data_IF_791762142719
#
_entry.id   IF_791762142719
#
_cell.length_a   1.000
_cell.length_b   1.000
_cell.length_c   1.000
_cell.angle_alpha   90.00
_cell.angle_beta   90.00
_cell.angle_gamma   90.00
#
_symmetry.space_group_name_H-M   'P 1'
#
loop_
_entity.id
_entity.type
_entity.pdbx_description
1 polymer ?
#
# COMPACT_ATOMS: atom_id res chain seq x y z
N UNK A 1 33.63 -2.51 12.99
CA UNK A 1 32.94 -3.60 13.63
C UNK A 1 32.40 -4.49 12.45
N UNK A 2 33.35 -5.44 11.96
CA UNK A 2 33.21 -6.82 11.24
C UNK A 2 31.85 -6.79 11.10
N UNK A 3 31.07 -6.65 10.08
CA UNK A 3 29.21 -7.42 9.43
C UNK A 3 29.29 -8.77 10.15
N UNK A 4 30.01 -9.96 10.11
CA UNK A 4 29.77 -11.37 10.89
C UNK A 4 29.31 -11.17 11.86
N UNK A 5 30.07 -10.23 13.30
CA UNK A 5 29.63 -9.89 14.31
C UNK A 5 27.89 -9.75 14.33
N UNK A 6 28.07 -8.12 13.27
CA UNK A 6 26.09 -7.71 13.36
C UNK A 6 25.26 -8.90 13.05
N UNK A 7 26.05 -9.43 12.00
CA UNK A 7 24.73 -10.78 11.62
C UNK A 7 24.70 -12.05 12.56
N UNK A 8 25.77 -11.96 13.07
CA UNK A 8 25.32 -13.01 14.62
C UNK A 8 24.50 -12.13 15.56
N UNK A 9 25.16 -11.46 16.32
CA UNK A 9 24.40 -11.01 16.82
C UNK A 9 22.73 -10.85 17.05
N UNK A 10 22.31 -10.45 15.48
CA UNK A 10 21.36 -10.19 15.03
C UNK A 10 20.62 -11.59 14.72
N UNK A 11 21.50 -12.83 14.63
CA UNK A 11 20.85 -13.79 14.62
C UNK A 11 19.99 -14.74 16.06
N UNK A 12 21.39 -14.28 17.04
CA UNK A 12 21.80 -14.64 18.41
C UNK A 12 20.37 -13.98 19.17
N UNK A 13 19.80 -12.84 19.11
CA UNK A 13 18.97 -12.00 19.25
C UNK A 13 17.20 -12.51 19.29
N UNK A 14 17.55 -12.61 17.68
CA UNK A 14 16.03 -13.03 17.03
C UNK A 14 15.85 -14.40 17.60
N UNK A 15 16.53 -15.65 18.23
CA UNK A 15 16.42 -16.87 18.24
C UNK A 15 16.09 -16.79 20.03
N UNK A 16 17.07 -15.77 20.95
CA UNK A 16 16.37 -15.33 22.34
C UNK A 16 15.14 -15.42 22.02
N UNK A 17 14.26 -14.31 21.10
CA UNK A 17 12.67 -13.79 21.53
C UNK A 17 12.18 -14.79 20.74
N UNK A 18 12.29 -15.54 19.86
CA UNK A 18 11.37 -16.55 19.86
C UNK A 18 11.45 -17.52 20.75
N UNK A 19 12.43 -17.86 21.44
CA UNK A 19 12.57 -19.39 22.50
C UNK A 19 11.61 -18.48 23.47
N UNK A 20 11.84 -17.08 23.76
CA UNK A 20 10.53 -16.03 24.66
C UNK A 20 9.36 -16.48 24.99
N UNK A 21 8.93 -16.53 23.27
CA UNK A 21 7.77 -16.87 22.92
C UNK A 21 7.04 -18.41 23.14
N UNK A 22 7.68 -19.34 23.67
CA UNK A 22 7.89 -20.30 23.90
C UNK A 22 7.20 -20.79 25.27
N UNK A 23 7.58 -19.95 26.10
CA UNK A 23 6.99 -19.92 27.46
C UNK A 23 5.26 -19.80 27.40
N UNK A 24 4.79 -20.79 28.22
CA UNK A 24 3.33 -21.08 28.65
C UNK A 24 2.54 -20.11 28.66
N UNK A 25 2.89 -18.60 29.29
CA UNK A 25 1.86 -17.71 29.33
C UNK A 25 2.19 -17.12 27.94
N UNK A 26 2.95 -16.78 27.12
CA UNK A 26 3.15 -16.51 26.14
C UNK A 26 2.55 -17.26 24.76
N UNK A 27 2.66 -18.34 24.93
CA UNK A 27 2.42 -19.50 23.80
C UNK A 27 0.62 -19.51 24.53
N UNK A 28 0.62 -19.66 25.10
CA UNK A 28 -1.06 -19.78 25.40
C UNK A 28 -2.18 -18.95 24.99
N UNK A 29 -1.58 -17.67 24.63
CA UNK A 29 -2.23 -16.47 23.74
C UNK A 29 -2.00 -16.22 22.58
N UNK A 30 -1.24 -17.69 21.62
CA UNK A 30 -0.96 -17.27 20.20
C UNK A 30 -2.32 -17.74 19.41
N UNK A 31 -3.16 -18.36 19.75
CA UNK A 31 -4.23 -18.65 19.14
C UNK A 31 -5.35 -17.18 19.17
N UNK A 32 -5.68 -16.11 20.48
CA UNK A 32 -6.01 -15.63 20.04
C UNK A 32 -5.70 -14.06 19.68
N UNK A 33 -4.08 -14.37 19.68
CA UNK A 33 -3.38 -13.34 19.31
C UNK A 33 -3.63 -13.64 17.67
N UNK A 34 -3.83 -14.83 17.08
CA UNK A 34 -3.48 -14.94 15.57
C UNK A 34 -5.34 -14.40 15.19
N UNK A 35 -6.44 -15.32 16.15
CA UNK A 35 -7.94 -14.26 15.56
C UNK A 35 -7.72 -12.79 15.40
N UNK A 36 -7.06 -12.12 16.59
CA UNK A 36 -7.06 -10.49 16.29
C UNK A 36 -6.79 -9.90 15.32
N UNK A 37 -5.42 -10.70 14.98
CA UNK A 37 -4.43 -10.42 13.75
C UNK A 37 -5.33 -10.55 12.33
N UNK A 38 -5.93 -11.81 12.66
CA UNK A 38 -7.10 -12.19 10.97
C UNK A 38 -7.97 -11.10 11.10
N UNK A 39 -8.42 -10.80 11.99
CA UNK A 39 -9.25 -9.45 11.78
C UNK A 39 -10.98 -10.11 11.20
N UNK A 40 -10.87 -11.30 11.52
CA UNK A 40 -12.06 -11.79 10.45
C UNK A 40 -13.27 -12.10 11.75
N UNK A 41 -14.23 -11.21 11.53
CA UNK A 41 -15.74 -11.94 12.34
C UNK A 41 -16.15 -13.31 12.16
N UNK A 42 -16.07 -14.09 11.04
CA UNK A 42 -16.27 -15.38 10.24
C UNK A 42 -15.30 -16.63 10.78
N UNK A 43 -14.12 -16.24 10.86
CA UNK A 43 -12.98 -16.91 11.64
C UNK A 43 -13.19 -17.63 13.16
N UNK A 44 -13.34 -18.41 12.99
CA UNK A 44 -13.49 -19.24 14.25
C UNK A 44 -12.19 -19.73 14.68
N UNK A 45 -11.33 -19.27 16.06
CA UNK A 45 -10.09 -20.23 16.78
C UNK A 45 -10.31 -21.36 16.08
N UNK A 46 -11.23 -22.26 16.68
CA UNK A 46 -11.25 -23.77 16.69
C UNK A 46 -11.31 -24.24 15.25
N UNK A 47 -11.73 -23.08 14.37
CA UNK A 47 -11.08 -23.78 13.08
C UNK A 47 -9.90 -23.74 12.32
N UNK A 48 -9.18 -23.58 13.17
CA UNK A 48 -7.35 -23.55 12.88
C UNK A 48 -6.76 -25.02 12.63
N UNK A 49 -7.04 -25.49 11.86
CA UNK A 49 -5.73 -26.66 11.43
C UNK A 49 -4.30 -26.38 10.92
N UNK A 50 -3.59 -26.67 11.53
CA UNK A 50 -2.24 -26.65 11.35
C UNK A 50 -1.20 -26.55 9.85
N UNK A 51 -1.83 -27.06 9.06
CA UNK A 51 -2.30 -27.29 7.32
C UNK A 51 -3.06 -26.38 6.54
N UNK A 52 -3.60 -25.40 7.19
CA UNK A 52 -4.53 -24.40 6.38
C UNK A 52 -3.81 -22.97 6.80
N UNK A 53 -2.74 -23.31 6.98
CA UNK A 53 -2.01 -21.08 7.54
C UNK A 53 -0.66 -21.72 6.56
N UNK A 54 -0.93 -20.85 5.11
CA UNK A 54 0.52 -21.31 5.15
C UNK A 54 1.82 -19.91 5.42
N UNK A 55 2.77 -20.79 4.98
CA UNK A 55 4.06 -20.61 5.70
C UNK A 55 4.23 -18.74 5.71
N UNK A 56 3.54 -18.13 4.57
CA UNK A 56 4.05 -16.64 4.15
C UNK A 56 3.14 -16.09 5.36
N UNK A 57 1.86 -16.49 5.39
CA UNK A 57 0.84 -16.15 6.48
C UNK A 57 1.47 -16.09 7.75
N UNK A 58 2.00 -17.39 7.74
CA UNK A 58 2.26 -17.57 9.54
C UNK A 58 3.67 -16.37 9.97
N UNK A 59 4.89 -16.41 8.70
CA UNK A 59 5.47 -15.40 9.27
C UNK A 59 5.12 -14.53 9.34
N UNK A 60 4.16 -13.42 8.43
CA UNK A 60 3.76 -12.15 8.46
C UNK A 60 2.97 -11.99 10.30
N UNK A 61 2.24 -12.98 10.43
CA UNK A 61 1.42 -13.14 11.94
C UNK A 61 2.68 -12.82 12.94
N UNK A 62 3.56 -14.13 12.83
CA UNK A 62 4.26 -13.97 13.80
C UNK A 62 5.63 -12.60 13.87
N UNK A 63 5.97 -11.86 12.67
CA UNK A 63 6.27 -10.44 12.63
C UNK A 63 5.47 -9.70 13.51
N UNK A 64 3.82 -9.44 13.23
CA UNK A 64 3.28 -9.04 14.45
C UNK A 64 3.25 -9.32 15.70
N UNK A 65 3.10 -10.86 15.71
CA UNK A 65 2.92 -11.11 17.18
C UNK A 65 4.02 -10.46 17.97
N UNK A 66 5.79 -10.82 17.51
CA UNK A 66 6.79 -10.39 18.11
C UNK A 66 6.87 -8.71 18.55
N UNK A 67 6.41 -8.21 17.58
CA UNK A 67 6.62 -6.54 17.56
C UNK A 67 5.87 -5.83 17.98
N UNK A 68 3.84 -6.12 17.85
CA UNK A 68 3.23 -5.32 17.92
C UNK A 68 1.80 -5.29 18.68
N UNK A 69 2.04 -6.84 19.02
CA UNK A 69 0.91 -7.85 19.47
C UNK A 69 0.97 -7.31 21.36
N UNK A 70 0.28 -6.89 21.86
CA UNK A 70 0.11 -6.68 23.32
C UNK A 70 -0.31 -7.87 23.67
N UNK A 71 -0.02 -8.35 25.21
CA UNK A 71 -0.13 -9.23 26.01
C UNK A 71 -1.52 -9.07 26.59
N UNK A 72 -2.50 -9.85 26.34
CA UNK A 72 -3.72 -9.83 26.84
C UNK A 72 -3.91 -9.50 28.98
N UNK A 73 -2.87 -10.25 29.37
CA UNK A 73 -2.71 -10.55 30.96
C UNK A 73 -2.26 -8.98 31.01
N UNK A 74 -0.96 -8.77 30.53
CA UNK A 74 -0.45 -7.53 30.67
C UNK A 74 -0.49 -5.85 30.26
N UNK A 75 -0.80 -6.27 28.88
CA UNK A 75 -1.21 -5.08 27.75
C UNK A 75 0.64 -4.40 27.31
N UNK A 76 1.39 -5.18 28.11
CA UNK A 76 2.54 -5.09 27.18
C UNK A 76 2.96 -5.75 26.12
N UNK A 77 3.85 -5.65 24.72
CA UNK A 77 4.36 -5.92 24.30
C UNK A 77 5.27 -7.01 23.91
N UNK A 78 5.30 -8.18 23.13
CA UNK A 78 5.78 -9.18 23.65
C UNK A 78 7.78 -8.62 24.22
N UNK A 79 7.87 -7.86 22.85
CA UNK A 79 9.48 -7.44 22.62
C UNK A 79 10.04 -6.27 24.00
N UNK A 80 8.72 -5.80 24.36
CA UNK A 80 9.15 -4.35 26.14
C UNK A 80 9.00 -5.49 26.91
N UNK A 81 8.40 -6.56 27.07
CA UNK A 81 8.43 -7.78 28.44
C UNK A 81 10.07 -8.38 28.04
N UNK A 82 10.07 -8.91 26.77
CA UNK A 82 11.17 -9.66 26.60
C UNK A 82 12.68 -8.57 27.41
N UNK A 83 12.52 -7.26 26.71
CA UNK A 83 13.72 -6.68 27.01
C UNK A 83 13.87 -6.66 28.53
N UNK A 84 12.71 -6.68 29.26
CA UNK A 84 12.81 -5.99 30.68
C UNK A 84 12.94 -7.06 31.78
N UNK A 85 12.51 -8.06 30.84
CA UNK A 85 13.07 -9.19 32.11
C UNK A 85 14.59 -10.34 31.40
N UNK A 86 14.80 -10.02 30.26
CA UNK A 86 16.23 -10.59 29.52
C UNK A 86 17.36 -9.71 29.29
N UNK A 87 17.09 -8.34 29.52
CA UNK A 87 18.57 -7.53 29.18
C UNK A 87 19.90 -8.27 29.99
N UNK A 88 19.32 -8.60 31.47
CA UNK A 88 20.52 -8.95 32.14
C UNK A 88 21.24 -10.02 31.17
N UNK A 89 20.47 -10.79 30.33
CA UNK A 89 21.18 -12.02 29.47
C UNK A 89 21.78 -11.29 28.21
N UNK A 90 21.66 -9.97 27.52
CA UNK A 90 21.93 -9.51 26.60
C UNK A 90 23.27 -8.74 25.99
N UNK A 91 24.17 -9.78 25.42
CA UNK A 91 25.44 -8.36 25.32
C UNK A 91 25.59 -7.17 25.05
N UNK A 92 26.61 -6.29 24.93
CA UNK A 92 26.18 -5.03 24.41
C UNK A 92 25.66 -4.64 23.24
N UNK A 93 26.11 -5.86 22.40
CA UNK A 93 25.59 -5.40 20.68
C UNK A 93 24.37 -5.69 20.34
N UNK A 94 23.83 -6.62 21.67
CA UNK A 94 22.40 -7.12 21.54
C UNK A 94 21.14 -6.05 21.59
N UNK A 95 21.85 -5.32 23.24
CA UNK A 95 21.42 -4.44 23.73
C UNK A 95 21.07 -3.32 23.13
N UNK A 96 22.03 -2.70 22.29
CA UNK A 96 21.92 -1.81 21.18
C UNK A 96 21.01 -1.83 20.05
N UNK A 97 20.88 -3.46 19.62
CA UNK A 97 20.15 -4.07 18.57
C UNK A 97 18.80 -3.71 19.27
N UNK A 98 18.11 -4.64 20.29
CA UNK A 98 16.73 -4.56 20.78
C UNK A 98 16.05 -3.04 21.05
N UNK A 99 17.08 -2.26 21.29
CA UNK A 99 16.37 -0.26 21.20
C UNK A 99 16.17 -0.63 19.87
N UNK A 100 16.76 -0.26 19.13
CA UNK A 100 15.90 -0.18 17.34
C UNK A 100 14.79 -1.04 17.15
N UNK A 101 14.98 -2.51 17.88
CA UNK A 101 14.02 -3.06 17.18
C UNK A 101 12.68 -3.05 18.36
N UNK A 102 12.58 -2.42 19.42
CA UNK A 102 11.61 -1.87 19.63
C UNK A 102 10.76 -0.71 19.41
N UNK A 103 11.65 0.67 18.27
CA UNK A 103 10.86 1.32 18.56
C UNK A 103 10.87 1.22 16.80
N UNK A 104 10.95 0.40 16.46
CA UNK A 104 10.93 -0.14 14.91
C UNK A 104 9.09 -0.03 14.25
N UNK A 105 8.42 0.23 13.40
CA UNK A 105 7.01 -0.02 13.14
C UNK A 105 6.77 -0.53 11.52
N UNK A 106 5.90 -1.41 11.80
CA UNK A 106 5.66 -2.12 9.79
C UNK A 106 4.67 -0.83 9.32
N UNK A 107 5.29 -0.52 8.39
CA UNK A 107 4.66 0.74 7.23
C UNK A 107 4.72 0.51 5.93
N UNK A 108 4.72 1.26 5.28
CA UNK A 108 4.69 0.97 4.16
C UNK A 108 5.43 2.23 3.33
N UNK A 109 6.63 1.74 2.12
CA UNK A 109 7.44 2.50 1.68
C UNK A 109 7.46 2.06 0.03
N UNK A 110 8.09 3.17 -0.61
CA UNK A 110 8.23 3.63 -2.40
C UNK A 110 9.62 3.20 -2.11
N UNK A 111 10.68 1.96 -3.06
CA UNK A 111 11.18 1.69 -3.32
C UNK A 111 11.78 2.71 -4.58
N UNK A 112 12.79 3.53 -3.91
CA UNK A 112 13.47 4.46 -4.86
C UNK A 112 14.29 3.94 -5.54
N UNK A 113 15.08 2.72 -5.35
CA UNK A 113 16.42 2.82 -6.07
C UNK A 113 17.00 1.13 -5.14
N UNK A 114 17.69 0.25 -5.89
CA UNK A 114 17.82 -0.83 -5.41
C UNK A 114 19.26 -1.15 -6.12
N UNK A 115 20.22 -1.85 -5.51
CA UNK A 115 21.42 -2.65 -5.61
C UNK A 115 21.09 -3.94 -5.83
N UNK A 116 20.81 -4.86 -6.77
CA UNK A 116 20.45 -5.81 -6.78
C UNK A 116 21.58 -6.78 -6.11
N UNK A 117 21.19 -7.74 -4.69
CA UNK A 117 22.10 -8.74 -4.16
C UNK A 117 22.46 -7.63 -2.62
N UNK A 118 22.43 -6.52 -3.00
CA UNK A 118 23.64 -5.63 -1.84
C UNK A 118 22.08 -4.86 -1.09
N UNK A 119 20.95 -3.98 -1.79
CA UNK A 119 20.24 -3.14 -1.06
C UNK A 119 19.44 -2.12 -1.71
N UNK A 120 18.65 -1.82 -0.72
CA UNK A 120 17.66 -1.25 -1.91
C UNK A 120 17.52 0.68 -0.85
N UNK A 121 16.92 1.48 -1.25
CA UNK A 121 16.69 3.15 -1.18
C UNK A 121 15.03 2.54 -1.29
N UNK A 122 14.85 3.52 0.24
CA UNK A 122 12.99 3.11 0.33
C UNK A 122 12.71 4.52 1.21
N UNK A 123 11.92 4.84 0.55
CA UNK A 123 10.97 6.10 1.11
C UNK A 123 9.27 5.82 1.72
N UNK A 124 9.56 6.19 3.36
CA UNK A 124 8.17 5.55 3.92
C UNK A 124 6.94 6.56 3.39
N UNK A 125 5.83 6.27 2.63
CA UNK A 125 4.92 6.73 2.94
C UNK A 125 3.95 7.98 3.36
N UNK A 126 4.29 7.86 4.91
CA UNK A 126 3.71 8.77 5.81
C UNK A 126 4.44 9.52 6.44
N UNK A 127 5.55 9.65 6.23
CA UNK A 127 6.64 10.45 7.03
C UNK A 127 7.96 10.84 6.00
N UNK A 128 7.41 10.42 5.49
CA UNK A 128 8.60 10.70 3.71
C UNK A 128 9.88 10.40 4.21
N UNK A 129 10.43 9.74 4.72
CA UNK A 129 12.06 9.62 5.52
C UNK A 129 11.96 8.61 4.53
N UNK A 130 13.37 8.92 4.39
CA UNK A 130 14.25 7.61 3.01
C UNK A 130 15.30 6.91 3.82
N UNK A 131 15.32 5.71 3.81
CA UNK A 131 16.27 4.93 4.38
C UNK A 131 16.80 3.85 3.38
N UNK A 132 18.66 3.26 3.60
CA UNK A 132 18.81 2.49 2.72
C UNK A 132 19.04 1.40 3.86
N UNK A 133 17.92 -0.40 3.30
CA UNK A 133 17.97 -1.10 3.75
C UNK A 133 18.94 -2.21 3.11
N UNK A 134 19.60 -2.79 3.73
CA UNK A 134 21.05 -4.05 3.52
C UNK A 134 19.61 -5.19 3.26
N UNK A 135 19.61 -5.75 2.28
CA UNK A 135 18.82 -7.30 2.19
C UNK A 135 19.09 -7.86 0.52
N UNK A 136 19.77 -8.88 0.84
CA UNK A 136 20.82 -9.56 -0.33
C UNK A 136 19.45 -10.47 -1.09
N UNK A 137 18.45 -11.10 -0.10
CA UNK A 137 17.53 -11.58 -1.11
C UNK A 137 16.51 -10.53 -1.84
N UNK A 138 15.50 -9.79 -0.89
CA UNK A 138 14.63 -8.73 -1.39
C UNK A 138 15.07 -7.93 -2.55
N UNK A 139 16.65 -7.22 -2.22
CA UNK A 139 17.55 -6.82 -3.73
C UNK A 139 17.03 -6.95 -4.80
N UNK A 140 16.94 -8.43 -4.70
CA UNK A 140 17.23 -9.04 -6.11
C UNK A 140 16.10 -9.16 -6.87
N UNK A 141 14.46 -8.78 -5.84
CA UNK A 141 13.36 -9.38 -6.63
C UNK A 141 12.83 -7.51 -6.71
N UNK A 142 13.05 -6.78 -5.71
CA UNK A 142 12.64 -5.23 -6.04
C UNK A 142 12.88 -4.72 -6.88
N UNK A 143 11.98 -3.74 -7.54
CA UNK A 143 12.43 -2.39 -8.76
C UNK A 143 12.09 -1.07 -7.85
N UNK A 144 12.56 -0.06 -8.56
CA UNK A 144 12.31 0.93 -7.81
C UNK A 144 10.78 1.30 -8.32
N UNK A 145 10.31 2.13 -7.94
CA UNK A 145 8.79 2.65 -7.81
C UNK A 145 7.79 1.34 -7.32
N UNK A 146 8.41 0.24 -6.91
CA UNK A 146 7.60 -0.89 -6.49
C UNK A 146 6.93 -0.19 -4.61
N UNK A 147 5.78 -0.74 -4.36
CA UNK A 147 5.34 -0.26 -3.09
C UNK A 147 5.83 -1.39 -2.42
N UNK A 148 6.36 -1.46 -1.43
CA UNK A 148 6.02 -2.49 0.11
C UNK A 148 5.61 -2.30 1.26
N UNK A 149 4.96 -3.41 1.95
CA UNK A 149 4.70 -3.50 3.68
C UNK A 149 6.46 -3.83 3.86
N UNK A 150 6.57 -3.37 4.91
CA UNK A 150 7.68 -4.03 5.28
C UNK A 150 7.92 -3.30 6.65
N UNK A 151 9.22 -3.94 7.78
CA UNK A 151 9.54 -3.36 9.01
C UNK A 151 10.97 -3.52 8.66
N UNK A 152 11.40 -2.20 8.56
CA UNK A 152 12.72 -1.92 8.44
C UNK A 152 13.16 -2.34 10.04
N UNK A 153 14.49 -2.68 10.46
CA UNK A 153 15.12 -3.19 11.88
C UNK A 153 16.48 -2.60 11.70
N UNK A 154 17.03 -2.17 12.99
CA UNK A 154 18.51 -1.93 13.08
C UNK A 154 18.35 -0.14 13.38
N UNK A 155 19.76 0.69 12.71
CA UNK A 155 19.38 2.19 12.91
C UNK A 155 19.55 2.50 11.72
N UNK A 156 20.23 3.81 10.94
CA UNK A 156 19.92 4.44 10.42
C UNK A 156 21.30 4.31 9.39
N UNK A 157 22.11 4.07 9.74
CA UNK A 157 23.75 3.15 9.13
C UNK A 157 23.37 1.57 8.70
N UNK A 158 22.70 0.99 9.34
CA UNK A 158 22.54 -0.66 9.17
C UNK A 158 21.11 -1.17 9.11
N UNK A 159 20.38 -0.46 8.41
CA UNK A 159 18.96 -1.30 8.88
C UNK A 159 19.00 -2.27 7.54
N UNK A 160 17.98 -3.44 8.07
CA UNK A 160 17.94 -4.72 7.35
C UNK A 160 16.17 -4.88 7.62
N UNK A 161 15.28 -5.85 7.03
CA UNK A 161 14.38 -6.04 6.93
C UNK A 161 13.86 -7.25 8.03
N UNK A 162 13.00 -7.30 9.01
CA UNK A 162 12.24 -8.57 9.67
C UNK A 162 12.66 -9.46 8.98
N UNK A 163 12.29 -9.91 7.71
CA UNK A 163 11.89 -10.83 7.22
C UNK A 163 11.17 -10.89 5.95
N UNK A 164 9.81 -10.21 6.22
CA UNK A 164 8.45 -10.61 5.70
C UNK A 164 8.41 -9.31 4.87
N UNK A 165 7.95 -9.28 3.29
CA UNK A 165 8.43 -7.93 3.00
C UNK A 165 6.90 -8.35 1.78
N UNK A 166 5.59 -7.35 2.11
CA UNK A 166 4.21 -7.66 1.00
C UNK A 166 4.76 -6.49 -0.33
N UNK A 167 4.92 -6.87 -1.27
CA UNK A 167 5.43 -6.34 -2.62
C UNK A 167 3.45 -5.93 -3.05
N UNK A 168 3.28 -4.49 -3.40
CA UNK A 168 1.93 -3.86 -4.09
C UNK A 168 2.64 -3.09 -5.39
N UNK A 169 1.80 -3.16 -6.34
CA UNK A 169 1.72 -2.33 -7.45
C UNK A 169 2.29 -0.47 -7.48
N UNK A 170 2.77 0.05 -7.95
CA UNK A 170 2.46 1.74 -7.40
C UNK A 170 1.30 1.94 -7.69
N UNK A 171 0.35 1.65 -8.14
CA UNK A 171 -1.01 1.81 -7.99
C UNK A 171 -2.03 2.18 -6.85
N UNK A 172 -1.12 1.11 -6.52
CA UNK A 172 -1.66 1.01 -4.31
C UNK A 172 -1.25 2.08 -3.95
N UNK A 173 -0.60 3.02 -4.11
CA UNK A 173 -0.03 3.99 -3.23
C UNK A 173 -1.02 4.95 -2.54
N UNK A 174 -1.76 5.38 -3.42
CA UNK A 174 -2.84 6.50 -2.92
C UNK A 174 -4.22 5.07 -2.25
N UNK A 175 -4.46 4.59 -2.43
CA UNK A 175 -5.45 3.59 -1.70
C UNK A 175 -4.48 3.39 -0.38
N UNK A 176 -3.69 3.05 -0.33
CA UNK A 176 -2.99 2.43 1.11
C UNK A 176 -2.87 4.23 1.54
N UNK A 177 -2.12 5.15 0.95
CA UNK A 177 -2.64 6.49 1.58
C UNK A 177 -3.90 6.94 2.40
N UNK A 178 -4.62 6.71 1.93
CA UNK A 178 -6.21 7.35 1.47
C UNK A 178 -6.58 6.67 3.42
N UNK A 179 -6.47 4.78 2.89
CA UNK A 179 -6.63 4.03 4.25
C UNK A 179 -5.78 4.90 5.77
N UNK A 180 -5.20 4.97 5.17
CA UNK A 180 -3.94 5.06 6.31
C UNK A 180 -4.42 6.26 7.27
N UNK A 181 -4.83 7.84 6.31
CA UNK A 181 -5.04 8.43 7.03
C UNK A 181 -6.80 8.55 7.65
N UNK A 182 -7.38 7.63 6.95
CA UNK A 182 -8.72 7.59 7.21
C UNK A 182 -8.81 6.64 9.20
N UNK A 183 -7.63 5.66 8.68
CA UNK A 183 -7.44 5.08 10.28
C UNK A 183 -6.76 5.84 10.92
N UNK A 184 -6.00 6.80 10.44
CA UNK A 184 -5.13 7.31 11.75
C UNK A 184 -6.26 8.80 12.47
N UNK A 185 -6.97 9.62 11.56
CA UNK A 185 -8.01 10.20 11.74
C UNK A 185 -8.55 9.54 12.97
N UNK A 186 -9.19 8.49 12.94
CA UNK A 186 -10.46 7.51 14.17
C UNK A 186 -9.31 7.09 14.86
N UNK A 187 -8.39 6.96 15.04
CA UNK A 187 -7.25 6.83 15.65
C UNK A 187 -7.01 8.25 16.87
N UNK A 188 -6.96 8.84 16.56
CA UNK A 188 -6.79 10.29 17.14
C UNK A 188 -8.32 10.23 18.10
N UNK A 189 -9.09 9.91 17.05
CA UNK A 189 -10.56 10.28 17.66
C UNK A 189 -10.38 9.39 18.96
N UNK A 190 -10.45 8.67 18.81
CA UNK A 190 -10.39 7.29 20.11
C UNK A 190 -9.36 7.76 20.95
N UNK A 191 -8.29 8.03 20.54
CA UNK A 191 -7.25 7.98 21.58
C UNK A 191 -6.54 9.14 21.83
N UNK A 192 -6.78 10.53 21.15
CA UNK A 192 -6.92 11.76 21.55
C UNK A 192 -5.91 12.69 20.50
N UNK A 193 -5.88 13.64 20.35
CA UNK A 193 -5.42 14.68 19.56
C UNK A 193 -3.99 14.58 19.31
N UNK A 194 -3.13 14.02 20.58
CA UNK A 194 -1.87 14.02 20.91
C UNK A 194 -1.41 12.50 20.01
N UNK A 195 -2.13 11.75 19.58
CA UNK A 195 -1.54 10.51 19.18
C UNK A 195 -0.92 10.71 17.70
N UNK A 196 0.76 9.96 17.76
CA UNK A 196 0.95 10.11 16.43
C UNK A 196 1.13 8.89 15.94
N UNK A 197 1.33 9.17 14.41
CA UNK A 197 1.42 8.34 13.56
C UNK A 197 1.82 6.86 13.86
N UNK A 198 2.96 7.24 14.49
CA UNK A 198 3.87 5.64 15.00
C UNK A 198 2.90 5.09 15.86
N UNK A 199 2.11 5.55 16.93
CA UNK A 199 1.03 5.11 17.88
C UNK A 199 0.58 4.17 16.73
N UNK A 200 -0.15 4.42 16.23
CA UNK A 200 -1.37 4.49 15.29
C UNK A 200 -0.71 2.85 14.42
N UNK A 201 0.35 3.25 14.13
CA UNK A 201 0.92 1.98 13.16
C UNK A 201 1.62 1.00 13.75
N UNK A 202 1.92 0.93 14.88
CA UNK A 202 2.56 0.34 16.08
C UNK A 202 0.76 -0.76 16.56
N UNK A 203 0.04 0.06 16.83
CA UNK A 203 -1.47 -0.29 17.24
C UNK A 203 -2.08 -1.17 16.20
N UNK A 204 -2.33 -0.48 15.27
CA UNK A 204 -3.20 -0.98 14.01
C UNK A 204 -2.23 -1.21 12.25
N UNK A 205 -0.98 -1.01 12.60
CA UNK A 205 -0.75 -1.67 10.80
C UNK A 205 -0.38 -2.13 10.36
N UNK A 206 -0.78 -3.65 10.77
CA UNK A 206 -1.13 -4.48 10.10
C UNK A 206 -2.34 -4.67 9.14
N UNK A 207 -3.14 -3.82 10.02
CA UNK A 207 -4.87 -3.84 9.44
C UNK A 207 -4.57 -2.96 7.84
N UNK A 208 -4.01 -2.58 7.58
CA UNK A 208 -3.59 -1.44 6.34
C UNK A 208 -3.13 -2.47 5.41
N UNK A 209 -2.56 -3.80 5.54
CA UNK A 209 -1.98 -4.87 5.20
C UNK A 209 -3.19 -5.61 4.56
N UNK A 210 -3.43 -5.95 5.63
CA UNK A 210 -4.99 -6.88 5.51
C UNK A 210 -6.21 -6.52 4.75
N UNK A 211 -6.11 -4.67 5.01
CA UNK A 211 -6.99 -4.47 4.02
C UNK A 211 -7.24 -4.30 2.43
N UNK A 212 -5.86 -4.49 1.82
CA UNK A 212 -5.57 -4.20 0.90
C UNK A 212 -5.49 -5.44 0.00
N UNK A 213 -4.77 -6.03 1.40
CA UNK A 213 -5.01 -8.17 0.70
C UNK A 213 -6.31 -8.15 0.05
N UNK A 214 -7.58 -8.00 1.02
CA UNK A 214 -8.67 -8.21 0.87
C UNK A 214 -9.31 -7.66 -0.15
N UNK A 215 -8.93 -6.08 -0.15
CA UNK A 215 -9.44 -5.39 -1.54
C UNK A 215 -8.40 -5.93 -3.01
N UNK A 216 -7.26 -6.81 -2.52
CA UNK A 216 -6.85 -7.40 -4.14
C UNK A 216 -7.03 -8.34 -4.49
N UNK A 217 -8.10 -9.34 -3.16
CA UNK A 217 -9.05 -10.55 -3.60
C UNK A 217 -10.42 -10.62 -4.23
N UNK A 218 -10.59 -9.61 -3.15
CA UNK A 218 -12.55 -9.67 -2.80
C UNK A 218 -12.60 -8.16 -3.26
N UNK A 219 -12.54 -7.62 -4.78
CA UNK A 219 -13.09 -6.25 -5.19
C UNK A 219 -14.44 -5.46 -4.97
N UNK A 220 -15.24 -6.23 -4.45
CA UNK A 220 -16.61 -5.96 -4.23
C UNK A 220 -16.79 -5.31 -2.92
N UNK A 221 -16.38 -3.97 -2.75
CA UNK A 221 -16.61 -3.07 -1.93
C UNK A 221 -18.32 -2.81 -1.87
N UNK A 222 -18.65 -3.16 -0.49
CA UNK A 222 -20.16 -2.22 0.01
C UNK A 222 -19.77 -1.51 1.15
N UNK A 223 -20.74 -0.33 1.10
CA UNK A 223 -20.31 0.64 2.51
C UNK A 223 -20.75 0.14 3.41
N UNK A 224 -21.03 0.27 4.78
CA UNK A 224 -21.65 -0.16 5.83
C UNK A 224 -23.27 0.21 5.50
N UNK A 225 -23.64 0.61 4.92
CA UNK A 225 -25.20 1.23 4.22
C UNK A 225 -24.93 -0.09 3.21
N UNK A 226 -24.28 -1.20 2.92
CA UNK A 226 -24.33 -1.63 1.80
C UNK A 226 -24.83 -1.14 0.52
N UNK A 227 -24.18 -0.30 0.05
CA UNK A 227 -23.57 0.49 -0.91
C UNK A 227 -22.35 -0.07 -1.99
N UNK A 228 -22.70 -0.33 -3.34
CA UNK A 228 -21.39 -0.56 -4.12
C UNK A 228 -20.27 0.63 -3.64
N UNK A 229 -19.51 0.52 -3.00
CA UNK A 229 -18.36 1.37 -3.42
C UNK A 229 -17.66 1.27 -4.84
N UNK A 230 -17.89 2.76 -5.31
CA UNK A 230 -17.38 3.34 -7.02
C UNK A 230 -16.21 4.29 -6.11
N UNK A 231 -15.43 4.46 -7.50
CA UNK A 231 -14.41 5.68 -6.97
C UNK A 231 -15.21 6.59 -8.10
N UNK A 232 -15.92 7.78 -7.16
CA UNK A 232 -16.47 8.92 -8.01
C UNK A 232 -15.49 9.79 -8.17
N UNK A 233 -15.57 10.74 -9.15
CA UNK A 233 -14.24 11.61 -8.98
C UNK A 233 -15.02 13.29 -9.44
N UNK A 234 -14.52 14.62 -8.90
CA UNK A 234 -15.09 15.31 -9.70
C UNK A 234 -13.94 16.18 -10.10
N UNK A 235 -13.15 16.78 -11.26
CA UNK A 235 -12.63 17.65 -11.66
C UNK A 235 -12.69 18.92 -11.66
N UNK A 236 -12.14 19.80 -10.59
CA UNK A 236 -12.11 21.38 -11.15
C UNK A 236 -10.85 22.23 -11.77
N UNK A 237 -10.76 23.22 -12.31
CA UNK A 237 -9.96 24.23 -12.50
C UNK A 237 -9.77 24.96 -11.36
N UNK A 238 -9.10 25.71 -11.20
CA UNK A 238 -8.63 26.69 -10.09
C UNK A 238 -8.78 28.08 -10.84
N UNK A 239 -9.17 29.27 -10.54
CA UNK A 239 -8.82 30.64 -10.61
C UNK A 239 -8.05 30.99 -9.73
N UNK A 240 -7.55 30.70 -8.53
CA UNK A 240 -6.36 31.29 -7.95
C UNK A 240 -5.83 29.92 -7.01
N UNK A 241 -4.93 29.13 -7.17
CA UNK A 241 -4.63 28.16 -6.45
C UNK A 241 -4.07 28.45 -5.08
N UNK A 242 -3.58 29.80 -4.45
CA UNK A 242 -2.88 30.50 -3.17
C UNK A 242 -4.39 30.30 -2.53
N UNK A 243 -5.51 31.23 -3.31
CA UNK A 243 -6.52 31.89 -2.72
C UNK A 243 -7.00 30.35 -2.17
N UNK A 244 -7.28 29.51 -3.14
CA UNK A 244 -7.87 28.35 -2.57
C UNK A 244 -7.14 27.20 -1.47
N UNK A 245 -5.33 27.04 -1.30
CA UNK A 245 -5.11 26.78 -0.16
C UNK A 245 -5.64 27.63 0.93
N UNK A 246 -5.59 29.00 1.04
CA UNK A 246 -5.51 29.74 2.06
C UNK A 246 -6.55 29.24 2.47
N UNK A 247 -7.72 29.13 2.43
CA UNK A 247 -9.20 28.82 2.63
C UNK A 247 -9.26 27.39 2.66
N UNK A 248 -8.95 26.35 2.36
CA UNK A 248 -8.50 24.98 2.88
C UNK A 248 -7.89 24.92 4.05
N UNK A 249 -7.34 25.68 4.02
CA UNK A 249 -6.16 25.34 5.86
C UNK A 249 -6.33 26.45 6.57
N UNK A 250 -8.12 27.34 6.50
CA UNK A 250 -8.55 27.88 7.38
C UNK A 250 -9.23 27.20 7.50
N UNK A 251 -10.23 26.24 7.39
CA UNK A 251 -11.59 25.32 7.29
C UNK A 251 -10.67 24.19 8.36
N UNK A 252 -11.50 24.35 9.55
CA UNK A 252 -11.54 22.40 10.09
C UNK A 252 -11.91 21.57 9.43
N UNK A 253 -12.61 21.62 8.31
CA UNK A 253 -13.45 20.35 7.66
C UNK A 253 -12.61 19.81 6.75
N UNK A 254 -11.10 20.67 6.61
CA UNK A 254 -9.97 20.06 5.71
C UNK A 254 -8.86 19.94 6.65
N UNK A 255 -8.32 18.54 6.38
CA UNK A 255 -6.89 18.50 6.51
C UNK A 255 -6.07 18.09 5.97
N UNK A 256 -5.28 19.41 5.88
CA UNK A 256 -3.73 19.09 4.90
C UNK A 256 -3.01 17.86 5.19
N UNK A 257 -2.82 16.63 4.56
CA UNK A 257 -1.99 15.67 4.11
C UNK A 257 -0.78 15.91 3.41
N UNK A 258 0.40 14.59 3.96
CA UNK A 258 1.39 14.40 3.60
C UNK A 258 1.27 14.11 2.33
N UNK A 259 2.02 14.66 1.10
CA UNK A 259 1.71 14.31 -0.16
C UNK A 259 3.28 13.62 -0.65
N UNK A 260 3.15 12.93 -1.63
CA UNK A 260 4.22 12.52 -2.49
C UNK A 260 5.08 13.16 -2.74
N UNK A 261 4.81 14.21 -3.39
CA UNK A 261 6.10 14.98 -3.75
C UNK A 261 5.28 16.38 -3.96
N UNK A 262 6.63 17.62 -3.62
CA UNK A 262 6.16 18.88 -3.02
C UNK A 262 4.83 19.75 -3.74
N UNK A 263 5.21 19.69 -4.98
CA UNK A 263 4.13 20.33 -6.20
C UNK A 263 2.60 19.80 -5.85
N UNK A 264 2.63 18.90 -5.14
CA UNK A 264 0.73 17.80 -4.58
C UNK A 264 0.56 18.14 -3.28
N UNK A 265 -0.62 18.79 -3.39
CA UNK A 265 -1.12 19.64 -2.28
C UNK A 265 -2.18 18.51 -2.00
N UNK A 266 -2.81 17.68 -0.95
CA UNK A 266 -3.62 16.56 -0.79
C UNK A 266 -4.58 17.27 0.72
N UNK A 267 -5.63 17.33 0.55
CA UNK A 267 -6.18 17.74 1.73
C UNK A 267 -7.45 16.38 1.88
N UNK A 268 -7.42 16.08 3.22
CA UNK A 268 -8.62 15.28 3.81
C UNK A 268 -10.00 15.94 3.88
N UNK A 269 -11.17 15.61 3.49
CA UNK A 269 -12.40 16.65 3.68
C UNK A 269 -13.11 15.59 5.06
N UNK A 270 -13.46 15.85 5.57
CA UNK A 270 -14.65 15.47 6.63
C UNK A 270 -15.65 16.51 7.55
N UNK A 271 -16.90 16.72 6.97
CA UNK A 271 -18.12 17.50 7.56
C UNK A 271 -18.36 16.72 9.04
N UNK A 272 -18.52 18.05 9.96
CA UNK A 272 -18.31 17.99 11.46
C UNK A 272 -19.99 17.53 11.42
N UNK A 273 -20.67 17.90 10.60
CA UNK A 273 -22.63 17.94 10.04
C UNK A 273 -22.98 16.46 9.63
N UNK A 274 -22.30 16.42 8.75
CA UNK A 274 -22.42 14.95 8.22
C UNK A 274 -21.55 13.89 7.80
N UNK A 275 -21.36 12.98 8.92
CA UNK A 275 -19.94 11.98 9.04
C UNK A 275 -20.11 11.70 7.64
N UNK A 276 -20.88 11.12 6.45
CA UNK A 276 -21.07 10.44 5.20
C UNK A 276 -20.43 11.29 4.49
N UNK A 277 -20.31 12.91 4.37
CA UNK A 277 -19.42 13.52 3.44
C UNK A 277 -18.22 13.80 4.11
N UNK A 278 -17.60 12.78 3.11
CA UNK A 278 -16.11 12.43 3.12
C UNK A 278 -15.52 12.27 2.07
N UNK A 279 -14.34 12.69 1.85
CA UNK A 279 -13.48 12.43 0.71
C UNK A 279 -11.91 13.11 0.51
N UNK A 280 -11.37 13.33 -0.53
CA UNK A 280 -10.16 13.29 -0.52
C UNK A 280 -9.64 14.24 -1.73
N UNK A 281 -8.96 15.74 -1.58
CA UNK A 281 -9.14 16.57 -3.00
C UNK A 281 -7.32 16.98 -2.97
N UNK A 282 -7.56 16.56 -4.31
CA UNK A 282 -5.79 16.68 -4.63
C UNK A 282 -5.89 17.58 -5.41
N UNK A 283 -4.72 18.52 -5.24
CA UNK A 283 -4.35 19.57 -5.53
C UNK A 283 -3.23 19.91 -6.47
N UNK A 284 -2.78 19.80 -7.95
CA UNK A 284 -2.08 19.91 -8.65
C UNK A 284 -2.28 20.56 -10.21
N UNK A 285 -1.06 21.42 -10.23
CA UNK A 285 -1.05 21.93 -11.78
C UNK A 285 -2.43 22.85 -11.68
N UNK A 286 -2.94 23.44 -10.95
CA UNK A 286 -4.07 24.63 -10.80
C UNK A 286 -5.48 23.76 -10.96
N UNK A 287 -5.88 22.42 -10.69
CA UNK A 287 -6.61 21.72 -10.39
C UNK A 287 -6.36 21.42 -9.51
N UNK A 288 -7.83 21.38 -9.16
CA UNK A 288 -8.93 20.19 -7.45
C UNK A 288 -9.42 18.86 -8.47
N UNK A 289 -8.90 17.10 -8.04
CA UNK A 289 -9.65 16.00 -8.17
C UNK A 289 -10.12 16.36 -6.78
N UNK A 290 -11.74 16.12 -6.70
CA UNK A 290 -12.26 15.22 -5.87
C UNK A 290 -12.07 13.55 -6.22
N UNK A 291 -12.18 13.29 -4.97
CA UNK A 291 -12.59 11.82 -4.67
C UNK A 291 -13.23 11.33 -3.52
N UNK A 292 -14.31 10.34 -4.18
CA UNK A 292 -15.22 9.57 -2.91
C UNK A 292 -15.53 8.68 -3.07
N UNK A 293 -15.75 7.69 -2.60
CA UNK A 293 -15.94 6.08 -2.57
C UNK A 293 -17.26 5.89 -3.13
N UNK A 294 -18.35 6.76 -3.67
CA UNK A 294 -19.55 6.77 -3.42
C UNK A 294 -19.74 7.59 -4.01
N UNK A 295 -21.19 7.55 -5.25
CA UNK A 295 -21.67 8.96 -5.93
C UNK A 295 -22.69 9.85 -4.81
N UNK A 296 -22.76 9.30 -4.09
CA UNK A 296 -23.71 10.30 -3.28
C UNK A 296 -22.70 11.14 -2.14
N UNK A 297 -21.68 10.16 -1.65
CA UNK A 297 -20.62 10.93 -0.74
C UNK A 297 -20.42 12.14 -1.97
N UNK A 298 -19.70 11.90 -2.77
CA UNK A 298 -19.16 12.86 -3.81
C UNK A 298 -19.81 14.22 -4.34
N UNK A 299 -21.88 13.67 -4.73
CA UNK A 299 -22.47 15.24 -4.16
C UNK A 299 -22.66 15.84 -3.36
N UNK A 300 -22.37 15.31 -1.99
CA UNK A 300 -22.31 15.87 -0.88
C UNK A 300 -21.01 16.89 -0.69
N UNK A 301 -20.36 15.84 -1.00
CA UNK A 301 -18.41 17.03 -1.11
C UNK A 301 -18.59 18.02 -2.21
N UNK A 302 -19.28 17.67 -3.40
CA UNK A 302 -19.00 18.98 -4.45
C UNK A 302 -19.79 19.90 -3.97
N UNK A 303 -21.34 19.93 -3.07
CA UNK A 303 -22.14 20.53 -2.33
C UNK A 303 -20.82 21.21 -1.47
N UNK A 304 -20.24 21.07 -1.07
CA UNK A 304 -19.87 21.53 0.24
C UNK A 304 -18.68 22.69 -0.14
N UNK A 305 -18.06 22.05 -1.25
CA UNK A 305 -16.56 22.85 -1.73
C UNK A 305 -16.62 23.83 -2.69
N UNK A 306 -18.06 23.69 -3.60
CA UNK A 306 -19.15 24.60 -4.47
C UNK A 306 -19.39 25.63 -3.75
N UNK A 307 -20.11 25.50 -2.37
CA UNK A 307 -20.52 26.60 -1.54
C UNK A 307 -19.01 27.35 -1.22
N UNK A 308 -18.40 26.79 -0.46
CA UNK A 308 -17.10 27.05 0.31
C UNK A 308 -16.19 27.66 -0.84
N UNK A 309 -15.32 27.30 -1.68
CA UNK A 309 -15.22 27.57 -3.02
C UNK A 309 -15.11 29.10 -3.57
N UNK A 310 -16.57 28.96 -3.91
CA UNK A 310 -17.39 29.30 -4.75
C UNK A 310 -16.49 29.66 -6.36
N UNK A 311 -16.30 30.99 -6.59
CA UNK A 311 -15.81 31.55 -8.04
C UNK A 311 -14.26 31.52 -7.73
N UNK A 312 -13.51 30.30 -6.76
CA UNK A 312 -12.17 30.42 -7.30
C UNK A 312 -12.52 28.46 -7.74
N UNK A 313 -13.20 28.07 -7.99
CA UNK A 313 -13.40 26.72 -9.04
C UNK A 313 -13.94 26.55 -9.57
N UNK A 314 -13.96 25.71 -11.07
CA UNK A 314 -14.77 25.78 -12.14
C UNK A 314 -15.29 24.16 -12.42
N UNK A 315 -16.26 24.22 -12.09
CA UNK A 315 -16.38 22.57 -12.84
C UNK A 315 -15.88 22.22 -13.89
N UNK A 316 -15.88 20.90 -14.16
CA UNK A 316 -14.99 20.03 -15.81
C UNK A 316 -15.84 19.02 -15.67
N UNK A 317 -15.75 18.16 -14.80
CA UNK A 317 -16.47 16.60 -15.05
C UNK A 317 -16.27 16.14 -13.95
N UNK A 318 -17.15 14.95 -14.37
CA UNK A 318 -17.43 13.99 -12.99
C UNK A 318 -17.19 12.60 -13.62
N UNK A 319 -16.68 11.79 -13.02
CA UNK A 319 -15.70 10.12 -13.44
C UNK A 319 -16.52 9.40 -12.32
N UNK A 320 -17.33 8.51 -13.27
CA UNK A 320 -17.71 7.70 -11.90
C UNK A 320 -16.83 6.11 -12.79
N UNK A 321 -15.73 5.53 -11.70
CA UNK A 321 -15.09 4.49 -11.90
C UNK A 321 -15.54 3.05 -11.04
N UNK A 322 -16.30 1.89 -11.92
CA UNK A 322 -17.08 0.77 -10.83
C UNK A 322 -15.37 0.31 -10.73
N UNK A 323 -14.93 -0.17 -9.54
CA UNK A 323 -14.02 -1.00 -9.07
C UNK A 323 -13.45 -2.11 -9.85
N UNK A 324 -14.64 -2.83 -10.34
CA UNK A 324 -14.77 -3.91 -10.94
C UNK A 324 -13.85 -4.00 -12.13
N UNK A 325 -13.77 -2.96 -13.09
CA UNK A 325 -12.98 -2.50 -13.89
C UNK A 325 -11.35 -2.29 -14.08
N UNK A 326 -11.43 -1.76 -12.77
CA UNK A 326 -9.70 -2.02 -12.33
C UNK A 326 -9.39 -3.75 -12.12
N UNK A 327 -10.36 -4.73 -11.64
CA UNK A 327 -9.96 -5.49 -11.24
C UNK A 327 -10.20 -6.91 -12.24
N UNK A 328 -11.29 -6.81 -12.87
CA UNK A 328 -12.18 -7.76 -13.69
C UNK A 328 -11.18 -8.36 -15.44
N UNK A 329 -9.86 -7.87 -15.30
CA UNK A 329 -8.67 -8.05 -15.86
C UNK A 329 -8.07 -9.29 -15.39
N UNK A 330 -7.94 -9.38 -13.70
CA UNK A 330 -7.48 -10.36 -13.19
C UNK A 330 -8.36 -11.68 -12.85
N UNK A 331 -9.75 -11.51 -12.71
CA UNK A 331 -10.10 -12.61 -12.44
C UNK A 331 -10.47 -14.22 -13.02
N UNK A 332 -10.46 -14.39 -14.17
CA UNK A 332 -10.46 -15.47 -14.25
C UNK A 332 -9.63 -17.22 -14.25
N UNK A 333 -8.48 -16.80 -13.22
CA UNK A 333 -7.69 -17.63 -13.09
C UNK A 333 -7.25 -18.01 -11.45
N UNK A 334 -7.55 -17.89 -10.58
CA UNK A 334 -7.54 -18.28 -9.24
C UNK A 334 -8.51 -19.50 -8.30
N UNK A 335 -8.96 -20.46 -9.24
CA UNK A 335 -9.84 -21.43 -8.78
C UNK A 335 -10.10 -22.67 -9.52
N UNK A 336 -8.39 -23.21 -9.30
CA UNK A 336 -8.58 -24.89 -9.52
C UNK A 336 -6.74 -25.17 -9.27
N UNK A 337 -6.47 -25.16 -7.85
CA UNK A 337 -5.12 -26.20 -7.93
C UNK A 337 -5.68 -27.83 -7.99
N UNK A 338 -5.14 -28.60 -8.59
CA UNK A 338 -5.82 -29.93 -8.27
C UNK A 338 -6.25 -30.69 -9.48
N UNK A 339 -5.71 -30.15 -10.83
CA UNK A 339 -5.24 -31.32 -11.66
C UNK A 339 -3.95 -31.35 -12.35
N UNK A 340 -3.70 -32.80 -12.61
CA UNK A 340 -2.66 -33.15 -13.33
C UNK A 340 -2.93 -32.86 -14.77
N UNK A 341 -1.66 -32.52 -15.37
CA UNK A 341 -1.26 -32.29 -16.93
C UNK A 341 -1.75 -33.26 -17.45
N UNK A 342 -2.48 -32.89 -18.23
CA UNK A 342 -2.51 -33.74 -19.70
C UNK A 342 -3.21 -32.75 -20.78
N UNK A 343 -2.22 -32.87 -21.59
CA UNK A 343 -2.00 -31.68 -22.68
C UNK A 343 -3.21 -31.15 -23.56
N UNK A 344 -4.21 -30.96 -23.11
CA UNK A 344 -5.69 -30.06 -23.61
C UNK A 344 -6.06 -29.42 -22.64
N UNK A 345 -6.46 -27.64 -23.39
CA UNK A 345 -7.23 -27.30 -22.12
C UNK A 345 -8.22 -27.10 -22.48
N UNK A 346 -8.80 -26.70 -21.21
CA UNK A 346 -10.48 -26.57 -21.30
C UNK A 346 -11.19 -25.60 -22.29
N UNK A 347 -12.30 -26.07 -22.66
CA UNK A 347 -13.39 -25.43 -23.50
C UNK A 347 -13.32 -23.89 -23.06
N UNK A 348 -13.06 -22.50 -23.66
CA UNK A 348 -13.38 -21.48 -23.23
C UNK A 348 -11.81 -20.93 -22.40
N UNK A 349 -10.40 -21.42 -22.42
CA UNK A 349 -9.98 -20.78 -22.16
C UNK A 349 -8.38 -20.54 -23.26
N UNK A 350 -8.16 -19.54 -23.71
CA UNK A 350 -7.13 -19.27 -24.56
C UNK A 350 -5.80 -19.73 -24.37
N UNK A 351 -5.12 -20.18 -25.20
CA UNK A 351 -3.85 -20.43 -25.18
C UNK A 351 -3.03 -18.62 -24.87
N UNK A 352 -1.86 -19.17 -24.65
CA UNK A 352 -0.59 -17.85 -24.25
C UNK A 352 -0.51 -17.36 -25.38
N UNK A 353 -1.11 -17.62 -26.77
CA UNK A 353 -0.42 -16.92 -28.12
C UNK A 353 -2.01 -16.22 -28.37
N UNK A 354 -3.33 -16.69 -28.03
CA UNK A 354 -4.32 -15.74 -28.24
C UNK A 354 -4.56 -14.55 -27.25
N UNK A 355 -4.18 -14.88 -25.84
CA UNK A 355 -3.74 -13.97 -25.15
C UNK A 355 -2.93 -12.41 -25.52
N UNK A 356 -1.65 -13.20 -25.65
CA UNK A 356 -0.56 -12.24 -26.54
C UNK A 356 -1.12 -11.31 -27.26
N UNK A 357 -2.03 -12.14 -28.70
CA UNK A 357 -2.50 -11.35 -29.88
C UNK A 357 -3.84 -10.16 -29.14
N UNK A 358 -4.11 -10.85 -28.12
CA UNK A 358 -5.31 -9.65 -27.63
C UNK A 358 -4.75 -8.72 -27.33
N UNK A 359 -3.51 -8.95 -26.06
CA UNK A 359 -2.81 -7.54 -25.44
C UNK A 359 -2.05 -6.69 -26.74
N UNK A 360 -1.64 -7.27 -27.81
CA UNK A 360 -1.00 -6.47 -29.19
C UNK A 360 -2.09 -5.78 -29.16
N UNK A 361 -3.11 -6.13 -29.79
CA UNK A 361 -4.30 -5.85 -30.54
C UNK A 361 -4.91 -4.32 -29.44
N UNK A 362 -5.15 -4.81 -28.32
CA UNK A 362 -5.35 -3.76 -27.47
C UNK A 362 -4.47 -2.62 -27.07
N UNK A 363 -3.48 -2.50 -26.90
CA UNK A 363 -2.29 -1.78 -26.86
C UNK A 363 -2.27 -1.28 -28.31
N UNK A 364 -2.27 -1.65 -29.23
CA UNK A 364 -1.97 -1.00 -30.63
C UNK A 364 -3.69 0.48 -30.87
N UNK A 365 -4.55 -0.48 -30.53
CA UNK A 365 -5.79 0.93 -29.91
C UNK A 365 -5.66 1.60 -29.20
N UNK A 366 -4.72 1.67 -28.17
CA UNK A 366 -4.59 2.28 -26.70
C UNK A 366 -3.58 3.68 -27.75
N UNK A 367 -2.79 3.02 -28.54
CA UNK A 367 -1.87 4.12 -28.61
C UNK A 367 -2.76 5.27 -29.89
N UNK A 368 -3.42 5.06 -30.11
CA UNK A 368 -4.52 5.73 -31.08
C UNK A 368 -5.87 6.17 -30.25
N UNK A 369 -6.17 6.20 -28.86
CA UNK A 369 -7.28 6.57 -27.99
C UNK A 369 -6.65 7.29 -26.98
N UNK A 370 -7.46 8.93 -26.80
CA UNK A 370 -7.03 9.99 -25.92
C UNK A 370 -7.42 9.32 -24.58
N UNK A 371 -6.13 9.76 -24.13
CA UNK A 371 -5.96 9.77 -22.58
C UNK A 371 -6.46 10.55 -21.71
N UNK A 372 -6.71 10.91 -20.61
CA UNK A 372 -7.07 11.57 -19.10
C UNK A 372 -5.88 12.13 -18.87
N UNK A 373 -4.79 11.16 -18.32
CA UNK A 373 -3.56 11.67 -17.83
C UNK A 373 -2.40 12.07 -18.89
N UNK A 374 -2.93 12.08 -19.76
CA UNK A 374 -2.30 12.64 -21.02
C UNK A 374 -2.68 13.70 -21.83
N UNK A 375 -3.75 15.18 -20.53
CA UNK A 375 -4.16 15.96 -20.90
C UNK A 375 -5.46 15.80 -22.20
N UNK A 376 -5.81 14.40 -22.40
CA UNK A 376 -7.00 14.35 -23.56
C UNK A 376 -6.36 13.90 -24.96
N UNK A 377 -4.85 13.80 -24.66
CA UNK A 377 -4.20 13.66 -25.71
C UNK A 377 -4.13 12.42 -25.87
N UNK A 378 -3.85 11.59 -27.31
CA UNK A 378 -3.50 9.92 -27.09
C UNK A 378 -2.03 10.37 -27.32
N UNK A 379 -1.72 8.50 -26.91
CA UNK A 379 0.00 8.46 -26.61
C UNK A 379 0.78 8.63 -27.53
N UNK A 380 0.28 8.50 -29.01
CA UNK A 380 0.94 8.99 -30.17
C UNK A 380 1.61 10.57 -29.93
N UNK A 381 0.08 11.22 -29.82
CA UNK A 381 0.37 12.35 -29.71
C UNK A 381 1.10 13.03 -28.57
N UNK A 382 1.11 12.76 -27.45
CA UNK A 382 1.82 13.11 -26.31
C UNK A 382 3.08 12.70 -26.26
N UNK A 383 3.18 11.78 -27.26
CA UNK A 383 5.25 10.91 -27.32
C UNK A 383 5.53 12.27 -27.76
N UNK A 384 5.40 13.85 -29.00
CA UNK A 384 5.73 14.68 -29.29
C UNK A 384 5.24 15.84 -28.76
N UNK A 385 4.98 15.57 -27.33
CA UNK A 385 4.84 16.96 -26.79
C UNK A 385 4.84 16.97 -24.93
N UNK A 386 4.62 18.62 -24.62
CA UNK A 386 5.26 18.48 -23.08
C UNK A 386 4.39 16.81 -22.37
N UNK A 387 3.53 16.32 -22.36
CA UNK A 387 3.06 15.08 -21.72
C UNK A 387 3.70 13.96 -21.96
N UNK A 388 4.76 14.19 -22.79
CA UNK A 388 5.99 13.08 -23.04
C UNK A 388 6.39 12.36 -21.62
N UNK A 389 6.72 13.30 -20.13
CA UNK A 389 7.10 13.22 -19.17
C UNK A 389 5.78 12.00 -18.53
N UNK A 390 4.67 12.89 -18.74
CA UNK A 390 3.59 11.64 -18.07
C UNK A 390 2.99 10.16 -18.89
N UNK A 391 3.63 10.32 -20.19
CA UNK A 391 3.62 9.20 -21.11
C UNK A 391 4.75 8.00 -20.74
N UNK A 392 5.68 8.63 -20.47
CA UNK A 392 7.06 8.30 -19.63
C UNK A 392 6.51 7.08 -18.57
N UNK A 393 6.05 7.98 -17.87
CA UNK A 393 5.66 7.42 -16.79
C UNK A 393 4.39 6.14 -16.69
N UNK A 394 3.76 6.34 -17.25
CA UNK A 394 2.60 5.76 -17.47
C UNK A 394 3.22 4.24 -18.05
N UNK A 395 3.82 4.09 -18.91
CA UNK A 395 4.93 3.06 -19.45
C UNK A 395 5.71 2.39 -18.63
N UNK A 396 6.33 3.43 -17.80
CA UNK A 396 6.95 2.56 -16.69
C UNK A 396 6.34 1.91 -15.89
N UNK A 397 5.35 2.13 -15.44
CA UNK A 397 4.49 1.90 -14.52
C UNK A 397 3.92 0.11 -15.30
N UNK A 398 3.52 0.24 -16.53
CA UNK A 398 3.32 -0.96 -17.40
C UNK A 398 4.41 -1.83 -17.48
N UNK A 399 5.26 -1.41 -17.89
CA UNK A 399 6.57 -2.17 -17.31
C UNK A 399 6.98 -2.48 -16.47
N UNK A 400 6.70 -2.27 -15.32
CA UNK A 400 6.91 -2.91 -13.97
C UNK A 400 5.69 -3.71 -13.68
N UNK A 401 4.78 -3.80 -13.44
CA UNK A 401 3.86 -4.40 -13.67
C UNK A 401 3.77 -5.76 -15.13
N UNK A 402 4.28 -5.96 -16.27
CA UNK A 402 4.29 -6.89 -16.88
C UNK A 402 5.78 -7.45 -16.48
N UNK A 403 6.58 -7.18 -15.84
CA UNK A 403 8.04 -7.82 -15.43
C UNK A 403 7.50 -8.50 -13.91
N UNK A 404 6.70 -8.34 -13.69
CA UNK A 404 6.47 -8.87 -12.19
C UNK A 404 5.10 -10.44 -13.19
N UNK A 405 4.15 -9.98 -14.00
CA UNK A 405 3.51 -10.84 -14.57
C UNK A 405 4.36 -11.96 -15.03
N UNK A 406 5.39 -11.36 -16.00
CA UNK A 406 6.24 -12.94 -16.72
C UNK A 406 7.14 -13.60 -15.46
N UNK A 407 7.30 -12.99 -14.49
CA UNK A 407 8.26 -14.02 -13.12
C UNK A 407 7.02 -14.53 -12.60
N UNK A 408 5.79 -14.65 -12.32
CA UNK A 408 5.11 -14.81 -12.07
C UNK A 408 4.49 -16.27 -13.18
N UNK A 409 5.02 -16.42 -14.24
CA UNK A 409 4.22 -17.07 -15.01
C UNK A 409 2.75 -17.00 -15.79
N UNK A 410 2.10 -15.45 -15.29
CA UNK A 410 1.47 -14.66 -16.05
C UNK A 410 0.95 -14.17 -17.57
N UNK A 411 0.30 -13.78 -18.33
CA UNK A 411 0.07 -13.56 -19.65
C UNK A 411 1.31 -11.95 -19.29
N UNK A 412 1.96 -11.36 -20.28
CA UNK A 412 2.33 -10.50 -20.38
C UNK A 412 2.54 -10.11 -21.24
N UNK A 413 2.85 -8.53 -21.60
CA UNK A 413 3.37 -8.13 -22.83
C UNK A 413 4.21 -6.68 -22.21
N UNK A 414 5.13 -7.19 -23.88
CA UNK A 414 7.04 -6.59 -24.24
C UNK A 414 6.53 -5.07 -23.80
N UNK A 415 6.41 -4.08 -22.91
CA UNK A 415 5.93 -2.37 -23.35
C UNK A 415 7.50 -1.95 -24.27
N UNK A 416 8.31 -2.18 -24.30
CA UNK A 416 9.27 -2.45 -25.22
C UNK A 416 8.86 -1.91 -27.02
N UNK A 417 8.08 -2.87 -27.13
CA UNK A 417 6.84 -2.60 -28.68
C UNK A 417 6.81 -1.72 -28.70
N UNK A 418 5.73 -1.11 -27.53
CA UNK A 418 5.19 -0.29 -27.49
C UNK A 418 6.35 1.38 -27.46
N UNK A 419 7.32 1.72 -26.72
CA UNK A 419 8.23 2.30 -26.86
C UNK A 419 8.84 2.74 -28.13
N UNK A 420 8.73 1.14 -28.61
CA UNK A 420 9.69 1.75 -30.19
C UNK A 420 8.39 2.68 -30.84
N UNK A 421 7.25 2.07 -30.98
CA UNK A 421 6.61 2.44 -31.75
C UNK A 421 6.43 3.76 -31.63
N UNK A 422 6.35 4.52 -30.53
CA UNK A 422 5.90 5.68 -29.53
C UNK A 422 8.07 6.37 -30.51
N UNK A 423 9.06 5.97 -30.71
CA UNK A 423 10.16 6.37 -30.72
C UNK A 423 10.78 6.84 -29.11
N UNK A 424 10.77 6.39 -28.52
CA UNK A 424 10.61 6.53 -27.38
C UNK A 424 11.94 5.73 -26.67
N UNK A 425 12.49 4.87 -27.15
CA UNK A 425 13.73 4.24 -26.56
C UNK A 425 14.65 5.44 -26.64
#
# INVERSE_FOLDING_TARGET
MSRYRLDQAEQDLRTKLVEYTERPEIQSQLGEAFYIWKDDPEFLADDITEDEVDDLTFEKFFDWFLFDFRLLDTGERIIERFYKEERGGLTELEDKMIDGWRENVYSFFEVLDVTPGESCTIRDLFDNKTCTVRDTSSSKKLKASDIIGARPLGTEDNSYFSGVISVYPATFQRIILEFFNSGFRDYKRRHGKESTKRQYLKDAGFQIGHYIEEFVKNPRFVSPEGEELVLASALYSLTSEEAVLKKLRSDKAFEELSAPVDEIKIFAFEDEDDHAASGTLEIENGVIRVQCYSKDMLGRVKDRIEKDLGKLIVHKEDTLKHLDNFINNKETKSRKKGAKKTGKLPPGVKSNKELDKELEDFYTEWLDQPHPSLGGKTPREAASTEEKTALLHILGELESYYTHARERGEPYFEIAKIKKQLNLE
#
